data_IF_495116533864
#
_entry.id   IF_495116533864
#
_cell.length_a   1.000
_cell.length_b   1.000
_cell.length_c   1.000
_cell.angle_alpha   90.00
_cell.angle_beta   90.00
_cell.angle_gamma   90.00
#
_symmetry.space_group_name_H-M   'P 1'
#
loop_
_entity.id
_entity.type
_entity.pdbx_description
1 polymer ?
#
# COMPACT_ATOMS: atom_id res chain seq x y z
N UNK A 1 28.15 -51.98 37.17
CA UNK A 1 28.17 -51.70 35.85
C UNK A 1 27.09 -51.39 35.02
N UNK A 2 26.84 -50.28 34.94
CA UNK A 2 27.51 -48.83 33.41
C UNK A 2 26.87 -49.80 32.04
N UNK A 3 25.89 -49.47 31.42
CA UNK A 3 25.69 -49.08 29.94
C UNK A 3 24.44 -49.15 29.64
N UNK A 4 23.69 -47.84 29.01
CA UNK A 4 23.21 -47.27 27.89
C UNK A 4 21.81 -47.83 26.93
N UNK A 5 21.22 -47.52 27.50
CA UNK A 5 19.73 -47.64 26.15
C UNK A 5 19.97 -46.00 25.55
N UNK A 6 20.23 -46.38 24.04
CA UNK A 6 20.55 -45.38 23.00
C UNK A 6 19.12 -44.84 23.42
N UNK A 7 19.48 -43.26 23.09
CA UNK A 7 17.66 -42.91 22.72
C UNK A 7 17.84 -42.50 21.24
N UNK A 8 16.25 -43.41 21.17
CA UNK A 8 16.45 -42.74 19.17
C UNK A 8 15.21 -41.47 19.37
N UNK A 9 15.96 -40.85 18.75
CA UNK A 9 15.80 -39.53 18.65
C UNK A 9 14.68 -39.71 17.26
N UNK A 10 13.57 -39.79 17.34
CA UNK A 10 12.26 -39.72 16.24
C UNK A 10 12.51 -38.24 15.68
N UNK A 11 12.64 -37.38 14.23
CA UNK A 11 12.35 -36.83 14.43
C UNK A 11 11.46 -36.65 13.08
N UNK A 12 10.49 -35.94 13.48
CA UNK A 12 9.40 -36.38 12.72
C UNK A 12 9.39 -35.03 11.79
N UNK A 13 9.77 -35.17 10.61
CA UNK A 13 9.52 -34.12 9.64
C UNK A 13 8.05 -34.22 9.14
N UNK A 14 7.27 -33.18 9.32
CA UNK A 14 5.72 -32.63 9.24
C UNK A 14 6.45 -31.81 7.51
N UNK A 15 6.40 -32.84 6.64
CA UNK A 15 5.96 -32.51 5.15
C UNK A 15 4.91 -32.21 5.02
N UNK A 16 4.57 -30.81 4.95
CA UNK A 16 3.39 -29.85 4.74
C UNK A 16 3.12 -29.85 2.97
N UNK A 17 2.44 -31.20 2.20
CA UNK A 17 1.74 -30.89 0.98
C UNK A 17 0.95 -29.83 1.06
N UNK A 18 1.41 -28.53 0.24
CA UNK A 18 0.15 -27.84 -0.27
C UNK A 18 -0.26 -28.43 -1.06
N UNK A 19 -1.60 -28.81 -1.37
CA UNK A 19 -2.25 -29.25 -1.93
C UNK A 19 -2.70 -28.04 -2.67
N UNK A 20 -1.86 -27.71 -4.08
CA UNK A 20 -2.10 -26.24 -5.20
C UNK A 20 -2.48 -27.54 -5.86
N UNK A 21 -4.00 -27.49 -6.06
CA UNK A 21 -4.71 -28.12 -6.87
C UNK A 21 -6.30 -27.99 -7.02
N UNK A 22 -6.56 -26.46 -7.33
CA UNK A 22 -7.15 -25.75 -8.38
C UNK A 22 -6.78 -24.28 -8.51
N UNK A 23 -5.83 -23.67 -9.21
CA UNK A 23 -5.77 -22.50 -10.12
C UNK A 23 -5.18 -23.00 -11.40
N UNK A 24 -5.03 -24.31 -11.87
CA UNK A 24 -4.06 -24.23 -13.84
C UNK A 24 -5.40 -23.54 -14.42
N UNK A 25 -5.65 -22.18 -13.91
CA UNK A 25 -5.37 -20.81 -15.28
C UNK A 25 -4.60 -20.84 -16.04
N UNK A 26 -4.78 -20.84 -16.94
CA UNK A 26 -3.83 -19.89 -17.80
C UNK A 26 -2.62 -18.96 -17.52
N UNK A 27 -1.33 -19.38 -16.76
CA UNK A 27 -0.52 -18.27 -16.42
C UNK A 27 -0.15 -16.98 -17.52
N UNK A 28 -1.23 -16.34 -17.60
CA UNK A 28 -1.33 -15.03 -17.78
C UNK A 28 0.30 -14.62 -17.54
N UNK A 29 0.78 -14.28 -18.67
CA UNK A 29 2.89 -13.83 -18.61
C UNK A 29 2.52 -12.85 -17.78
N UNK A 30 3.40 -12.70 -16.96
CA UNK A 30 3.94 -11.72 -16.06
C UNK A 30 3.69 -10.15 -16.48
N UNK A 31 3.49 -9.75 -15.87
CA UNK A 31 3.01 -7.82 -16.52
C UNK A 31 4.33 -7.63 -16.91
N UNK A 32 5.03 -7.25 -18.01
CA UNK A 32 6.26 -6.75 -18.52
C UNK A 32 6.98 -5.77 -18.08
N UNK A 33 7.90 -5.54 -17.54
CA UNK A 33 8.49 -4.52 -16.43
C UNK A 33 9.07 -3.32 -16.85
N UNK A 34 10.24 -2.77 -16.39
CA UNK A 34 11.54 -1.67 -17.35
C UNK A 34 12.41 -2.66 -17.17
N UNK A 35 12.04 -3.30 -15.89
CA UNK A 35 13.67 -4.66 -15.64
C UNK A 35 14.04 -5.32 -17.44
N UNK A 36 12.48 -6.02 -17.82
CA UNK A 36 12.34 -6.52 -19.02
C UNK A 36 12.25 -5.80 -20.66
N UNK A 37 12.63 -4.14 -19.92
CA UNK A 37 13.20 -3.48 -21.42
C UNK A 37 11.89 -3.15 -22.00
N UNK A 38 10.52 -2.54 -20.89
CA UNK A 38 9.06 -2.27 -21.31
C UNK A 38 9.26 -1.10 -20.75
N UNK A 39 8.34 -0.09 -21.67
CA UNK A 39 8.00 1.26 -20.99
C UNK A 39 6.34 1.58 -21.09
N UNK A 40 5.52 2.26 -20.41
CA UNK A 40 4.22 2.80 -21.33
C UNK A 40 4.40 3.80 -22.29
N UNK A 41 3.69 3.65 -23.24
CA UNK A 41 3.52 4.20 -24.10
C UNK A 41 2.33 5.38 -23.67
N UNK A 42 2.02 6.80 -24.70
CA UNK A 42 1.21 7.65 -24.29
C UNK A 42 -0.05 7.24 -23.46
N UNK A 43 -0.21 6.19 -24.62
CA UNK A 43 -2.01 5.42 -24.11
C UNK A 43 -1.72 4.58 -22.84
N UNK A 44 -0.99 4.08 -22.66
CA UNK A 44 -0.52 3.43 -21.30
C UNK A 44 -0.28 1.73 -21.92
N UNK A 45 0.04 1.73 -23.28
CA UNK A 45 0.35 0.15 -23.37
C UNK A 45 1.66 0.13 -23.57
N UNK A 46 2.10 -1.01 -22.73
CA UNK A 46 3.91 -1.29 -22.85
C UNK A 46 4.60 -1.37 -24.55
N UNK A 47 5.39 -0.58 -24.50
CA UNK A 47 6.31 -0.43 -25.17
C UNK A 47 7.70 -1.08 -25.33
N UNK A 48 8.36 -1.62 -25.67
CA UNK A 48 9.55 -2.00 -26.03
C UNK A 48 10.63 -0.56 -25.76
N UNK A 49 11.70 -0.59 -24.82
CA UNK A 49 12.68 0.39 -25.24
C UNK A 49 14.09 -0.73 -24.66
N UNK A 50 15.43 0.05 -25.39
CA UNK A 50 16.55 -0.68 -25.03
C UNK A 50 16.99 -0.46 -23.81
N UNK A 51 17.43 -1.38 -23.20
CA UNK A 51 18.10 -1.57 -21.60
C UNK A 51 19.24 -0.04 -21.55
N UNK A 52 18.89 0.76 -20.36
CA UNK A 52 19.46 1.55 -20.07
C UNK A 52 19.07 3.37 -20.77
N UNK A 53 17.88 3.82 -20.79
CA UNK A 53 17.36 4.84 -21.12
C UNK A 53 17.19 5.59 -20.19
N UNK A 54 17.83 6.46 -19.29
CA UNK A 54 17.26 7.38 -18.24
C UNK A 54 17.45 6.78 -16.86
N UNK A 55 18.42 7.74 -16.40
CA UNK A 55 18.80 7.27 -15.05
C UNK A 55 18.02 8.58 -14.00
N UNK A 56 17.31 7.85 -13.01
CA UNK A 56 17.26 8.59 -12.01
C UNK A 56 18.11 8.65 -10.94
N UNK A 57 18.17 9.78 -10.45
CA UNK A 57 19.28 10.13 -9.57
C UNK A 57 18.62 9.70 -8.08
N UNK A 58 19.36 8.70 -7.12
CA UNK A 58 19.42 7.30 -6.28
C UNK A 58 19.71 8.43 -4.96
N UNK A 59 19.37 9.05 -3.91
CA UNK A 59 19.71 8.73 -2.53
C UNK A 59 20.64 8.21 -2.03
N UNK A 60 22.00 8.34 -1.22
CA UNK A 60 23.02 7.73 -1.16
C UNK A 60 22.08 6.88 0.16
N UNK A 61 22.09 5.38 0.13
CA UNK A 61 21.81 4.83 1.33
C UNK A 61 23.09 3.71 2.13
N UNK A 62 23.26 2.91 3.10
CA UNK A 62 24.40 2.38 3.97
C UNK A 62 24.79 1.47 2.77
N UNK A 63 26.67 0.95 3.28
CA UNK A 63 27.15 0.20 1.97
C UNK A 63 26.59 -1.15 2.05
N UNK A 64 25.89 -1.50 2.65
CA UNK A 64 24.85 -3.00 2.33
C UNK A 64 24.05 -2.61 1.12
N UNK A 65 23.47 -1.24 0.93
CA UNK A 65 22.43 -1.23 -0.12
C UNK A 65 22.98 -1.30 -1.53
N UNK A 66 24.63 -0.37 -1.41
CA UNK A 66 25.14 -0.47 -2.55
C UNK A 66 25.28 -1.69 -3.63
N UNK A 67 25.04 -2.88 -2.96
CA UNK A 67 25.19 -4.10 -3.54
C UNK A 67 24.13 -4.47 -4.87
N UNK A 68 22.81 -3.74 -4.46
CA UNK A 68 21.87 -3.48 -5.18
C UNK A 68 21.49 -2.58 -5.91
N UNK A 69 22.40 -1.59 -6.17
CA UNK A 69 22.08 -0.28 -6.70
C UNK A 69 21.13 -0.60 -8.24
N UNK A 70 22.04 -1.21 -8.79
CA UNK A 70 21.01 -1.86 -10.16
C UNK A 70 19.25 -2.04 -9.83
N UNK A 71 19.24 -3.18 -9.21
CA UNK A 71 18.00 -3.55 -8.45
C UNK A 71 17.14 -2.44 -8.43
N UNK A 72 17.46 -1.49 -7.50
CA UNK A 72 16.69 -0.14 -6.61
C UNK A 72 16.67 0.38 -7.89
N UNK A 73 17.33 0.98 -9.22
CA UNK A 73 17.62 1.94 -10.14
C UNK A 73 16.19 1.17 -11.21
N UNK A 74 16.52 -0.19 -11.38
CA UNK A 74 15.15 -0.50 -11.88
C UNK A 74 13.60 -0.84 -11.46
N UNK A 75 13.73 -1.50 -9.71
CA UNK A 75 12.62 -0.98 -8.95
C UNK A 75 11.84 0.33 -9.24
N UNK A 76 12.41 1.53 -9.39
CA UNK A 76 11.91 2.73 -9.14
C UNK A 76 12.02 3.29 -10.46
N UNK A 77 12.66 2.74 -12.05
CA UNK A 77 11.74 3.14 -13.05
C UNK A 77 10.71 1.91 -12.93
N UNK A 78 10.33 0.61 -12.31
CA UNK A 78 8.96 0.47 -12.49
C UNK A 78 7.98 0.80 -11.92
N UNK A 79 8.06 1.83 -11.23
CA UNK A 79 6.95 2.28 -10.20
C UNK A 79 6.95 4.01 -11.41
N UNK A 80 8.09 4.65 -12.11
CA UNK A 80 7.72 5.52 -12.97
C UNK A 80 7.31 5.34 -14.05
N UNK A 81 7.06 3.60 -14.59
CA UNK A 81 5.84 3.26 -15.23
C UNK A 81 4.74 3.11 -15.01
N UNK A 82 4.15 2.95 -13.98
CA UNK A 82 3.41 2.34 -12.98
C UNK A 82 2.34 3.73 -12.75
N UNK A 83 3.64 4.90 -12.25
CA UNK A 83 2.93 6.51 -11.56
C UNK A 83 2.52 7.30 -13.08
N UNK A 84 0.87 7.74 -12.83
CA UNK A 84 0.05 8.23 -13.80
C UNK A 84 0.54 10.02 -13.76
N UNK A 85 0.22 10.35 -14.47
CA UNK A 85 0.86 11.79 -14.68
C UNK A 85 -0.53 12.75 -15.66
N UNK A 86 -0.97 13.82 -15.03
CA UNK A 86 -1.14 14.86 -15.81
C UNK A 86 -2.64 14.40 -15.52
N UNK A 87 -3.55 15.86 -15.53
CA UNK A 87 -5.37 15.69 -15.11
C UNK A 87 -5.91 15.23 -14.31
N UNK A 88 -7.00 14.24 -14.06
CA UNK A 88 -7.45 13.71 -12.93
C UNK A 88 -6.48 12.57 -12.61
N UNK A 89 -5.62 11.93 -13.27
CA UNK A 89 -5.06 10.88 -12.73
C UNK A 89 -3.69 10.89 -12.18
N UNK A 90 -3.35 12.21 -12.19
CA UNK A 90 -2.27 12.38 -11.94
C UNK A 90 -1.90 11.92 -9.85
N UNK A 91 -0.43 10.67 -9.98
CA UNK A 91 -0.16 10.51 -8.93
C UNK A 91 -1.42 9.37 -8.48
N UNK A 92 -1.82 8.77 -9.37
CA UNK A 92 -2.54 6.91 -9.34
C UNK A 92 -1.60 6.33 -9.83
N UNK A 93 -1.33 5.56 -8.95
CA UNK A 93 -0.78 4.40 -9.47
C UNK A 93 -1.40 2.85 -10.14
N UNK A 94 -0.42 2.80 -11.03
CA UNK A 94 -1.64 1.05 -11.31
C UNK A 94 -0.58 -0.04 -10.65
N UNK A 95 -1.51 -1.29 -10.12
CA UNK A 95 -0.69 -2.02 -9.57
C UNK A 95 -0.21 -3.25 -10.97
N UNK A 96 -0.55 -3.04 -11.60
CA UNK A 96 0.13 -3.63 -13.12
C UNK A 96 0.05 -3.18 -14.75
N UNK A 97 0.62 -3.16 -15.53
CA UNK A 97 0.21 -2.57 -16.58
C UNK A 97 -0.84 -3.10 -17.50
N UNK A 98 -1.47 -4.21 -17.29
CA UNK A 98 -2.45 -5.27 -18.32
C UNK A 98 -3.40 -6.05 -17.28
N UNK A 99 -4.19 -5.96 -18.05
CA UNK A 99 -5.67 -7.13 -17.68
C UNK A 99 -6.12 -6.72 -16.01
N UNK A 100 -6.38 -7.23 -15.54
CA UNK A 100 -7.04 -7.38 -14.23
C UNK A 100 -6.47 -6.75 -13.22
N UNK A 101 -5.13 -6.27 -13.43
CA UNK A 101 -4.50 -4.97 -12.57
C UNK A 101 -4.39 -3.85 -12.67
N UNK A 102 -4.32 -3.21 -13.95
CA UNK A 102 -4.63 -2.16 -14.68
C UNK A 102 -5.63 -1.20 -13.77
N UNK A 103 -5.49 -1.56 -12.53
CA UNK A 103 -6.49 -0.23 -11.79
C UNK A 103 -5.35 0.08 -10.30
N UNK A 104 -5.91 0.69 -9.75
CA UNK A 104 -5.19 1.41 -8.22
C UNK A 104 -6.06 0.68 -7.15
N UNK A 105 -5.13 0.26 -6.22
CA UNK A 105 -5.10 -0.22 -4.81
C UNK A 105 -4.79 0.53 -3.85
N UNK A 106 -4.99 1.24 -3.41
CA UNK A 106 -5.25 1.79 -1.87
C UNK A 106 -3.85 1.93 -1.46
N UNK A 107 -4.20 0.00 -0.81
CA UNK A 107 -3.03 -0.69 -0.47
C UNK A 107 -1.69 -0.49 -1.30
N UNK A 108 -1.28 -0.53 -2.23
CA UNK A 108 -0.51 -0.80 -3.37
C UNK A 108 0.00 1.02 -3.75
N UNK A 109 -0.90 1.68 -3.38
CA UNK A 109 -0.34 3.42 -3.57
C UNK A 109 0.28 3.68 -2.32
N UNK A 110 -0.13 2.96 -1.26
CA UNK A 110 0.00 3.90 0.22
C UNK A 110 1.93 3.39 0.16
N UNK A 111 2.34 1.90 -0.51
CA UNK A 111 3.33 1.17 -0.37
C UNK A 111 4.35 1.91 -1.32
N UNK A 112 3.72 2.32 -2.57
CA UNK A 112 4.27 3.02 -3.76
C UNK A 112 4.76 4.65 -2.88
N UNK A 113 4.04 5.28 -2.38
CA UNK A 113 4.10 6.50 -1.79
C UNK A 113 5.34 6.49 -0.59
N UNK A 114 5.01 5.70 0.21
CA UNK A 114 6.38 5.25 0.85
C UNK A 114 7.64 4.91 0.74
N UNK A 115 8.03 4.27 -0.40
CA UNK A 115 9.20 3.91 -1.21
C UNK A 115 9.27 4.96 -1.81
N UNK A 116 8.43 5.58 -2.55
CA UNK A 116 9.32 7.02 -3.20
C UNK A 116 9.42 8.24 -2.23
N UNK A 117 8.86 8.01 -1.14
CA UNK A 117 9.84 9.43 -0.42
C UNK A 117 10.89 8.69 0.24
N UNK A 118 11.05 7.66 0.70
CA UNK A 118 12.57 6.60 1.70
C UNK A 118 13.14 6.88 0.64
N UNK A 119 13.41 7.06 -0.82
CA UNK A 119 14.07 6.98 -2.13
C UNK A 119 14.31 8.54 -2.60
N UNK A 120 14.00 9.54 -1.31
CA UNK A 120 14.22 10.75 -1.91
C UNK A 120 13.29 11.35 -3.29
N UNK A 121 12.49 11.18 -3.66
CA UNK A 121 11.32 11.39 -3.92
C UNK A 121 9.69 11.62 -3.15
N UNK A 122 10.32 12.44 -2.10
CA UNK A 122 9.06 12.35 -1.44
C UNK A 122 7.78 13.41 -1.83
N UNK A 123 8.33 14.59 -3.37
CA UNK A 123 7.16 15.50 -3.82
C UNK A 123 6.50 13.89 -5.04
N UNK A 124 6.61 13.45 -5.34
CA UNK A 124 6.08 12.01 -5.89
C UNK A 124 5.04 11.23 -5.19
N UNK A 125 5.94 10.95 -3.84
CA UNK A 125 5.15 10.38 -2.41
C UNK A 125 4.15 10.89 -2.19
N UNK A 126 4.05 11.88 -2.37
CA UNK A 126 3.11 13.26 -2.02
C UNK A 126 2.33 13.57 -3.04
N UNK A 127 2.36 12.84 -4.02
CA UNK A 127 1.72 13.30 -5.83
C UNK A 127 0.40 12.26 -5.13
N UNK A 128 0.84 10.56 -4.85
CA UNK A 128 0.31 9.83 -4.89
C UNK A 128 -0.63 9.47 -3.62
N UNK A 129 0.16 10.20 -2.78
CA UNK A 129 -1.13 10.39 -1.55
C UNK A 129 -2.29 11.63 -1.43
N UNK A 130 -2.03 12.59 -2.42
CA UNK A 130 -2.91 13.66 -2.91
C UNK A 130 -3.86 12.97 -3.82
N UNK A 131 -3.49 11.60 -4.70
CA UNK A 131 -4.23 10.98 -5.48
C UNK A 131 -5.56 10.43 -5.26
N UNK A 132 -5.06 9.34 -3.70
CA UNK A 132 -6.01 8.81 -2.45
C UNK A 132 -6.70 9.66 -2.05
N UNK A 133 -6.38 10.97 -1.63
CA UNK A 133 -7.48 12.01 -1.21
C UNK A 133 -8.86 11.91 -2.50
N UNK A 134 -7.97 12.62 -3.51
CA UNK A 134 -9.11 13.02 -4.32
C UNK A 134 -9.76 11.80 -4.78
N UNK A 135 -9.36 10.60 -4.79
CA UNK A 135 -10.16 9.57 -4.86
C UNK A 135 -11.46 9.51 -3.85
N UNK A 136 -11.10 9.21 -2.84
CA UNK A 136 -11.89 9.59 -1.64
C UNK A 136 -12.98 10.49 -1.74
N UNK A 137 -12.33 11.75 -1.87
CA UNK A 137 -13.50 12.84 -1.96
C UNK A 137 -14.22 12.97 -3.02
N UNK A 138 -13.73 12.34 -4.41
CA UNK A 138 -14.73 12.13 -5.04
C UNK A 138 -15.71 10.90 -5.13
N UNK A 139 -15.64 9.80 -3.79
CA UNK A 139 -16.44 9.11 -4.04
C UNK A 139 -17.38 9.64 -2.34
N UNK A 140 -17.53 10.76 -2.38
CA UNK A 140 -18.32 11.62 -0.85
C UNK A 140 -19.21 12.03 -1.84
N UNK A 141 -18.18 12.74 -2.95
CA UNK A 141 -19.23 13.72 -3.73
C UNK A 141 -20.17 13.02 -4.55
N UNK A 142 -20.08 11.51 -4.68
CA UNK A 142 -21.28 10.40 -5.73
C UNK A 142 -21.64 9.57 -4.41
N UNK A 143 -21.93 10.28 -3.07
CA UNK A 143 -22.28 9.42 -2.12
C UNK A 143 -22.33 7.97 -1.95
N UNK A 144 -21.18 7.29 -2.26
CA UNK A 144 -20.51 6.21 -2.42
C UNK A 144 -19.52 6.14 -1.14
N UNK A 145 -19.83 5.14 -0.56
CA UNK A 145 -18.54 4.24 0.38
C UNK A 145 -17.43 4.38 0.03
N UNK A 146 -16.47 4.92 0.58
CA UNK A 146 -15.03 5.24 0.68
C UNK A 146 -14.38 3.86 0.80
N UNK A 147 -13.22 3.46 0.68
CA UNK A 147 -12.23 2.48 0.73
C UNK A 147 -12.34 1.15 0.36
N UNK A 148 -12.46 0.93 -0.75
CA UNK A 148 -12.80 0.05 -1.73
C UNK A 148 -11.51 -0.49 -1.88
N UNK A 149 -11.62 -1.35 -2.39
CA UNK A 149 -10.48 -2.28 -2.70
C UNK A 149 -9.53 -2.36 -3.75
N UNK A 150 -10.14 -1.61 -4.84
CA UNK A 150 -10.09 -0.99 -5.96
C UNK A 150 -10.79 -0.27 -6.90
N UNK A 151 -10.09 0.90 -7.54
CA UNK A 151 -10.70 2.29 -8.41
C UNK A 151 -9.84 2.09 -9.96
N UNK A 152 -10.50 2.60 -10.45
CA UNK A 152 -10.84 3.03 -11.79
C UNK A 152 -9.24 4.25 -11.89
N UNK A 153 -8.37 4.58 -12.21
CA UNK A 153 -6.96 5.28 -12.53
C UNK A 153 -7.27 6.99 -13.02
N UNK A 154 -8.42 6.66 -13.64
CA UNK A 154 -8.91 7.90 -14.20
C UNK A 154 -9.53 9.18 -13.04
N UNK A 155 -9.19 9.26 -12.02
CA UNK A 155 -9.80 10.67 -11.27
C UNK A 155 -11.28 10.06 -10.87
N UNK A 156 -11.93 9.52 -11.55
CA UNK A 156 -13.81 9.45 -11.38
C UNK A 156 -14.22 8.91 -9.88
N UNK A 157 -13.35 8.51 -9.26
CA UNK A 157 -13.56 7.60 -8.20
C UNK A 157 -14.45 6.39 -8.11
N UNK A 158 -14.42 5.66 -8.91
CA UNK A 158 -15.27 4.65 -9.56
C UNK A 158 -14.42 3.32 -9.25
N UNK A 159 -15.05 2.27 -9.11
CA UNK A 159 -14.72 0.96 -9.06
C UNK A 159 -14.83 -0.36 -10.08
N UNK A 160 -14.01 -0.72 -10.44
CA UNK A 160 -14.38 -1.48 -11.91
C UNK A 160 -15.56 -2.49 -11.51
N UNK A 161 -15.80 -3.24 -10.31
CA UNK A 161 -16.10 -4.01 -9.75
C UNK A 161 -17.01 -3.97 -7.90
N UNK A 162 -17.40 -4.89 -7.88
CA UNK A 162 -17.87 -5.15 -6.41
C UNK A 162 -17.50 -5.09 -5.49
N UNK A 163 -15.84 -5.25 -5.35
CA UNK A 163 -14.96 -6.30 -4.14
C UNK A 163 -15.10 -5.55 -2.75
N UNK A 164 -15.79 -4.32 -2.48
CA UNK A 164 -16.24 -4.11 -1.52
C UNK A 164 -15.17 -2.72 -0.69
N UNK A 165 -15.57 -2.86 0.22
CA UNK A 165 -14.41 -1.89 1.43
C UNK A 165 -13.21 -3.23 2.01
N UNK A 166 -12.06 -2.46 2.14
CA UNK A 166 -11.35 -2.99 2.48
C UNK A 166 -9.98 -2.38 3.30
N UNK A 167 -10.55 -2.64 4.66
CA UNK A 167 -10.08 -2.20 5.52
C UNK A 167 -8.31 -1.45 6.06
N UNK A 168 -7.83 -2.39 5.32
CA UNK A 168 -6.24 -2.42 5.60
C UNK A 168 -5.68 -1.11 5.23
N UNK A 169 -6.62 -0.34 3.95
CA UNK A 169 -6.15 0.29 2.95
C UNK A 169 -6.04 1.98 3.85
N UNK A 170 -6.94 1.96 5.30
CA UNK A 170 -6.52 3.21 5.83
C UNK A 170 -5.52 3.48 6.40
N UNK A 171 -5.42 2.42 7.24
CA UNK A 171 -4.41 1.95 8.19
C UNK A 171 -2.61 2.10 6.93
N UNK A 172 -2.55 1.47 6.19
CA UNK A 172 -1.86 1.82 5.38
C UNK A 172 -1.68 3.27 5.05
N UNK A 173 -2.70 4.01 4.43
CA UNK A 173 -2.30 5.36 3.82
C UNK A 173 -2.08 6.20 5.25
N UNK A 174 -2.10 5.34 6.34
CA UNK A 174 -1.64 7.05 7.42
C UNK A 174 -0.68 6.43 7.84
N UNK A 175 0.03 5.50 7.44
CA UNK A 175 1.79 4.50 7.85
C UNK A 175 2.30 5.44 7.01
N UNK A 176 1.85 5.70 5.36
CA UNK A 176 2.50 5.78 4.40
C UNK A 176 2.61 7.32 4.65
N UNK A 177 1.58 8.19 5.12
CA UNK A 177 1.97 9.55 4.98
C UNK A 177 2.67 9.64 6.29
N UNK A 178 2.74 9.08 7.59
CA UNK A 178 3.67 9.33 8.79
C UNK A 178 5.45 9.05 7.39
N UNK A 179 5.59 8.03 6.89
CA UNK A 179 7.09 7.58 6.55
C UNK A 179 7.17 8.72 5.25
N UNK A 180 6.45 9.23 4.89
CA UNK A 180 6.26 10.15 3.47
C UNK A 180 6.87 11.78 4.79
N UNK A 181 5.76 12.33 6.07
CA UNK A 181 6.45 13.27 6.14
C UNK A 181 7.51 13.02 7.18
N UNK A 182 8.09 11.71 7.65
CA UNK A 182 9.60 11.64 8.15
C UNK A 182 10.44 11.77 7.21
N UNK A 183 10.40 12.01 5.93
CA UNK A 183 11.53 11.79 4.86
C UNK A 183 11.93 13.75 4.93
N UNK A 184 11.05 14.28 4.89
CA UNK A 184 10.68 15.91 4.78
C UNK A 184 11.63 16.51 5.38
N UNK A 185 11.97 17.48 5.41
CA UNK A 185 12.76 18.28 6.23
C UNK A 185 11.82 19.29 7.30
N UNK A 186 10.99 20.00 6.55
CA UNK A 186 9.58 20.75 6.85
C UNK A 186 8.48 20.15 6.27
N UNK A 187 7.56 18.76 6.55
CA UNK A 187 6.51 18.38 6.23
C UNK A 187 5.20 19.14 6.22
N UNK A 188 5.25 20.29 6.76
CA UNK A 188 3.87 21.26 7.70
C UNK A 188 2.93 21.64 6.21
N UNK A 189 3.32 22.31 5.27
CA UNK A 189 2.30 22.33 3.95
C UNK A 189 1.67 21.18 3.10
N UNK A 190 2.99 19.99 3.29
CA UNK A 190 2.45 18.89 2.70
C UNK A 190 1.51 18.33 3.57
N UNK A 191 1.75 18.13 4.66
CA UNK A 191 0.47 17.51 5.01
C UNK A 191 -0.82 18.02 5.58
N UNK A 192 -0.54 19.46 5.71
CA UNK A 192 -2.14 20.49 5.66
C UNK A 192 -2.38 20.04 4.04
N UNK A 193 -1.90 19.65 3.12
CA UNK A 193 -2.89 19.53 2.14
C UNK A 193 -3.38 18.15 1.53
N UNK A 194 -2.68 17.28 2.97
CA UNK A 194 -3.20 15.93 2.90
C UNK A 194 -4.60 15.63 4.21
N UNK A 195 -4.96 16.72 4.89
CA UNK A 195 -5.63 16.88 5.57
C UNK A 195 -6.95 15.79 5.94
N UNK A 196 -7.53 15.88 4.30
CA UNK A 196 -8.74 15.60 4.66
C UNK A 196 -8.49 13.61 4.61
N UNK A 197 -7.40 13.57 3.55
CA UNK A 197 -7.14 11.49 3.42
C UNK A 197 -6.65 11.30 5.26
N UNK A 198 -5.59 12.66 5.86
CA UNK A 198 -5.51 11.79 7.59
C UNK A 198 -6.45 12.13 8.28
N UNK A 199 -7.67 12.40 8.10
CA UNK A 199 -8.63 12.91 8.59
C UNK A 199 -9.70 11.61 8.22
N UNK A 200 -10.03 11.34 6.95
CA UNK A 200 -11.22 10.23 6.82
C UNK A 200 -9.97 8.94 7.05
N UNK A 201 -9.28 9.13 6.73
CA UNK A 201 -8.08 7.52 6.89
C UNK A 201 -8.32 7.10 8.63
N UNK A 202 -7.98 8.23 9.37
CA UNK A 202 -8.29 7.55 10.37
C UNK A 202 -9.54 7.63 11.57
N UNK A 203 -10.53 8.37 10.87
CA UNK A 203 -12.19 7.83 11.19
C UNK A 203 -12.79 6.31 10.44
N UNK A 204 -11.83 6.26 9.58
CA UNK A 204 -12.18 4.85 8.82
C UNK A 204 -11.61 3.57 9.95
N UNK A 205 -10.34 4.05 10.41
CA UNK A 205 -9.56 3.27 10.83
C UNK A 205 -10.19 2.65 12.43
N UNK A 206 -10.33 3.84 12.69
CA UNK A 206 -11.12 4.18 14.11
C UNK A 206 -12.54 3.03 14.36
N UNK A 207 -13.04 3.63 13.10
CA UNK A 207 -14.80 2.96 13.25
C UNK A 207 -14.58 1.05 12.94
N UNK A 208 -13.27 0.80 12.64
CA UNK A 208 -13.16 -0.59 11.90
C UNK A 208 -12.75 -1.85 13.22
N UNK A 209 -12.66 -0.76 14.81
CA UNK A 209 -12.55 -1.70 15.78
C UNK A 209 -13.47 -1.83 16.24
N UNK A 210 -13.42 -3.35 16.35
CA UNK A 210 -14.56 -3.66 17.61
C UNK A 210 -13.92 -3.57 19.00
N UNK A 211 -15.34 -2.82 19.74
CA UNK A 211 -14.95 -2.39 21.20
C UNK A 211 -15.04 -3.49 22.12
N UNK A 212 -15.37 -4.52 21.85
CA UNK A 212 -15.40 -6.05 22.80
C UNK A 212 -14.37 -6.63 22.44
N UNK A 213 -13.36 -6.50 21.55
CA UNK A 213 -11.99 -7.63 21.29
C UNK A 213 -10.87 -6.66 20.86
N UNK A 214 -10.86 -5.38 20.74
CA UNK A 214 -10.28 -4.52 20.61
C UNK A 214 -9.00 -4.88 19.02
N UNK A 215 -10.02 -5.40 18.39
CA UNK A 215 -9.49 -6.09 16.82
C UNK A 215 -10.54 -5.89 15.48
N UNK A 216 -9.97 -5.28 14.48
CA UNK A 216 -10.89 -5.29 13.76
C UNK A 216 -12.11 -5.91 13.52
N UNK A 217 -13.05 -5.30 12.60
CA UNK A 217 -13.94 -6.31 12.60
C UNK A 217 -14.40 -7.10 11.26
N UNK A 218 -15.08 -8.24 11.21
CA UNK A 218 -14.40 -9.51 9.87
C UNK A 218 -14.87 -8.49 9.01
N UNK A 219 -13.79 -8.98 8.17
CA UNK A 219 -13.97 -8.02 6.79
C UNK A 219 -13.54 -8.47 5.73
N UNK A 220 -13.16 -7.95 4.44
CA UNK A 220 -12.22 -8.60 3.40
C UNK A 220 -10.34 -8.41 3.92
N UNK A 221 -9.60 -9.96 3.73
CA UNK A 221 -8.63 -9.96 3.93
C UNK A 221 -7.63 -9.19 2.54
N UNK A 222 -6.50 -9.19 3.00
CA UNK A 222 -5.06 -8.81 1.86
C UNK A 222 -5.57 -9.27 1.07
N UNK A 223 -5.83 -10.33 0.85
CA UNK A 223 -6.03 -11.41 -0.64
C UNK A 223 -7.21 -10.91 -1.26
N UNK A 224 -8.02 -10.59 -0.77
CA UNK A 224 -9.80 -9.83 -1.29
C UNK A 224 -10.26 -11.29 -1.21
N UNK A 225 -10.39 -11.83 0.15
CA UNK A 225 -11.37 -13.00 0.43
C UNK A 225 -11.81 -12.55 1.61
N UNK A 226 -13.25 -12.57 1.57
CA UNK A 226 -14.05 -12.56 2.44
C UNK A 226 -13.46 -13.35 3.93
N UNK A 227 -13.51 -13.05 4.76
CA UNK A 227 -13.39 -13.60 6.04
C UNK A 227 -14.81 -13.23 7.31
N UNK A 228 -14.56 -14.42 8.13
CA UNK A 228 -15.69 -14.51 9.28
C UNK A 228 -15.32 -14.09 10.56
N UNK A 229 -13.46 -14.02 10.66
CA UNK A 229 -13.00 -13.56 12.09
C UNK A 229 -12.08 -12.48 11.68
N UNK A 230 -11.65 -11.47 12.96
CA UNK A 230 -10.75 -10.33 12.32
C UNK A 230 -9.32 -11.51 11.71
N UNK A 231 -8.21 -10.85 10.53
CA UNK A 231 -7.51 -11.27 10.51
C UNK A 231 -5.70 -10.23 10.55
N UNK A 232 -5.01 -10.95 10.14
CA UNK A 232 -3.71 -10.03 10.82
C UNK A 232 -2.97 -9.25 9.46
N UNK A 233 -3.85 -9.55 8.44
CA UNK A 233 -3.63 -8.90 7.14
C UNK A 233 -4.76 -7.84 7.17
N UNK A 234 -5.60 -7.51 8.31
CA UNK A 234 -6.11 -5.99 8.55
C UNK A 234 -5.60 -5.62 9.42
N UNK A 235 -5.64 -6.70 10.92
CA UNK A 235 -5.33 -6.06 11.97
C UNK A 235 -4.11 -5.00 12.24
N UNK A 236 -2.99 -5.43 12.02
CA UNK A 236 -1.30 -4.98 12.14
C UNK A 236 -1.16 -4.11 10.51
N UNK A 237 -1.99 -3.43 9.41
CA UNK A 237 -2.17 -2.48 8.85
C UNK A 237 -2.65 -1.50 9.66
N UNK A 238 -3.55 -1.67 10.60
CA UNK A 238 -5.25 -0.74 11.08
C UNK A 238 -4.29 -0.38 12.15
N UNK A 239 -3.68 -1.26 13.06
CA UNK A 239 -2.56 -1.02 14.26
C UNK A 239 -1.74 -0.01 13.94
N UNK A 240 -0.72 0.11 12.96
CA UNK A 240 0.41 0.51 12.15
C UNK A 240 -0.26 1.90 12.04
N UNK A 241 -1.40 2.14 11.19
CA UNK A 241 -1.91 3.36 10.75
C UNK A 241 -2.24 4.25 12.14
N UNK A 242 -2.86 3.50 13.57
CA UNK A 242 -3.78 3.93 14.01
C UNK A 242 -2.39 4.67 15.15
N UNK A 243 -1.53 4.29 15.22
CA UNK A 243 0.09 4.41 15.88
C UNK A 243 0.53 5.98 15.45
N UNK A 244 0.72 5.70 13.93
CA UNK A 244 0.91 6.76 12.54
C UNK A 244 0.25 8.06 13.02
N UNK A 245 -1.41 8.19 13.25
CA UNK A 245 -2.76 9.08 13.02
C UNK A 245 -2.58 9.82 14.11
N UNK A 246 -2.12 9.88 15.20
CA UNK A 246 -1.72 10.90 16.42
C UNK A 246 -0.89 11.47 16.26
N UNK A 247 0.50 11.74 15.94
CA UNK A 247 1.21 12.29 15.71
C UNK A 247 0.88 13.49 14.36
N UNK A 248 0.30 12.72 13.46
CA UNK A 248 0.09 13.39 11.85
C UNK A 248 -1.45 14.36 12.78
N UNK A 249 -2.32 14.02 13.57
CA UNK A 249 -3.42 14.92 13.95
C UNK A 249 -2.98 15.53 14.91
N UNK A 250 -2.03 15.58 15.65
CA UNK A 250 -1.21 16.80 16.52
C UNK A 250 -0.82 17.72 15.51
N UNK A 251 -0.03 17.66 14.58
CA UNK A 251 0.49 18.16 13.61
C UNK A 251 -0.74 19.42 12.83
N UNK A 252 -1.62 18.81 12.55
CA UNK A 252 -2.87 19.68 11.83
C UNK A 252 -3.71 20.16 12.92
N UNK A 253 -3.25 20.03 14.22
CA UNK A 253 -3.81 21.17 15.38
C UNK A 253 -5.41 20.13 15.48
N UNK A 254 -5.54 18.57 15.66
CA UNK A 254 -6.82 17.78 15.66
C UNK A 254 -6.93 17.27 17.09
N UNK A 255 -6.84 17.57 17.85
CA UNK A 255 -6.30 16.88 19.25
C UNK A 255 -7.36 16.02 19.58
N UNK A 256 -8.53 16.29 19.43
CA UNK A 256 -9.55 15.62 20.23
C UNK A 256 -9.78 13.85 19.33
N UNK A 257 -9.47 13.99 17.63
CA UNK A 257 -8.99 12.89 17.00
C UNK A 257 -7.82 11.65 17.16
N UNK A 258 -6.77 13.34 17.82
CA UNK A 258 -5.38 12.29 17.58
C UNK A 258 -5.42 11.23 19.03
N UNK A 259 -6.28 11.98 20.21
CA UNK A 259 -6.40 11.31 21.67
C UNK A 259 -7.55 9.91 20.72
N UNK A 260 -8.88 10.20 20.07
CA UNK A 260 -9.28 9.10 19.80
C UNK A 260 -8.68 7.67 18.99
N UNK A 261 -7.66 8.68 17.86
CA UNK A 261 -6.51 7.14 17.49
C UNK A 261 -5.68 6.95 18.68
N UNK A 262 -5.10 7.11 19.07
CA UNK A 262 -4.75 6.91 20.45
C UNK A 262 -5.40 5.89 21.02
N UNK A 263 -6.15 6.15 22.28
CA UNK A 263 -7.15 5.28 22.38
C UNK A 263 -7.35 3.90 21.95
N UNK A 264 -7.70 3.75 20.41
CA UNK A 264 -8.09 2.70 19.80
C UNK A 264 -6.79 2.22 19.09
N UNK A 265 -5.25 2.51 19.57
CA UNK A 265 -4.24 2.00 19.18
C UNK A 265 -3.68 1.02 20.75
N UNK A 266 -4.41 1.84 21.41
CA UNK A 266 -4.03 0.88 22.87
C UNK A 266 -4.56 -0.45 23.46
N UNK A 267 -5.61 -0.37 22.64
CA UNK A 267 -6.80 -1.42 22.54
C UNK A 267 -6.37 -3.15 22.27
#
# INVERSE_FOLDING_TARGET
>A
MRRRRAGTAVLAVVAALAVGGAMRGDLTPPPPLFSEGVVAGADGDPVAVPRGAQGAALAPWSTRAQRYTDLRADALRDLDLMLLDGGARDGAVLAGLRGPWRYTWTRDCAWVAAALAVSGRADDGLRVLRAIQRQEQRRAELGLPGWQGRYLPDGSGRTPDDRGVQLDGPGWVLWATSVWAASEDDPAAGLESLRLLVVSASAAAVASIDPGTGLTRPSVDYWEVPTRVSVLGVDAPVLAGLRAAGPLLDALDLPARSVAARDAAAV
#
